data_IF_225522910954
#
_entry.id   IF_225522910954
#
_cell.length_a   1.000
_cell.length_b   1.000
_cell.length_c   1.000
_cell.angle_alpha   90.00
_cell.angle_beta   90.00
_cell.angle_gamma   90.00
#
_symmetry.space_group_name_H-M   'P 1'
#
loop_
_entity.id
_entity.type
_entity.pdbx_description
1 polymer ?
#
# COMPACT_ATOMS: atom_id res chain seq x y z
N UNK A 1 -26.09 52.42 -18.50
CA UNK A 1 -24.56 52.35 -19.22
C UNK A 1 -23.89 52.91 -17.77
N UNK A 2 -23.07 51.83 -17.23
CA UNK A 2 -22.47 51.22 -17.37
C UNK A 2 -21.98 50.18 -16.36
N UNK A 3 -21.97 48.53 -16.08
CA UNK A 3 -21.75 48.19 -15.13
C UNK A 3 -20.03 47.40 -15.17
N UNK A 4 -19.27 47.91 -14.31
CA UNK A 4 -17.98 48.35 -14.02
C UNK A 4 -17.83 46.52 -13.29
N UNK A 5 -17.51 45.26 -14.02
CA UNK A 5 -17.35 44.10 -13.58
C UNK A 5 -15.82 44.20 -13.35
N UNK A 6 -15.19 44.00 -12.01
CA UNK A 6 -13.89 44.18 -12.05
C UNK A 6 -13.42 42.99 -12.74
N UNK A 7 -12.40 43.01 -13.30
CA UNK A 7 -11.66 41.61 -13.74
C UNK A 7 -10.85 40.78 -12.53
N UNK A 8 -11.76 40.02 -12.11
CA UNK A 8 -11.13 38.86 -11.38
C UNK A 8 -10.08 38.18 -11.44
N UNK A 9 -9.05 38.26 -11.03
CA UNK A 9 -7.21 38.10 -11.70
C UNK A 9 -7.72 36.21 -11.97
N UNK A 10 -6.71 35.72 -13.01
CA UNK A 10 -6.98 34.24 -13.10
C UNK A 10 -6.20 33.51 -12.72
N UNK A 11 -5.40 34.10 -11.38
CA UNK A 11 -4.21 33.25 -10.64
C UNK A 11 -5.36 32.71 -9.27
N UNK A 12 -6.79 32.88 -8.54
CA UNK A 12 -6.84 32.32 -7.79
C UNK A 12 -7.27 30.99 -8.14
N UNK A 13 -7.62 30.14 -8.75
CA UNK A 13 -8.01 29.02 -9.41
C UNK A 13 -7.69 28.12 -9.53
N UNK A 14 -6.10 28.08 -9.43
CA UNK A 14 -4.67 27.18 -9.62
C UNK A 14 -4.76 26.60 -8.41
N UNK A 15 -5.67 27.22 -6.60
CA UNK A 15 -5.11 26.40 -6.07
C UNK A 15 -5.81 25.95 -5.12
N UNK A 16 -7.33 25.47 -6.03
CA UNK A 16 -8.14 24.55 -5.49
C UNK A 16 -8.11 23.79 -6.06
N UNK A 17 -6.84 22.69 -6.68
CA UNK A 17 -6.68 21.31 -6.47
C UNK A 17 -5.64 21.25 -6.01
N UNK A 18 -6.26 20.92 -4.63
CA UNK A 18 -5.80 20.48 -3.81
C UNK A 18 -4.29 19.34 -4.05
N UNK A 19 -3.30 19.06 -4.32
CA UNK A 19 -2.42 18.26 -4.74
C UNK A 19 -2.34 17.18 -4.02
N UNK A 20 -2.80 16.84 -2.46
CA UNK A 20 -2.76 16.33 -1.58
C UNK A 20 -3.75 15.06 -2.01
N UNK A 21 -5.21 16.06 -2.72
CA UNK A 21 -6.09 15.41 -3.38
C UNK A 21 -5.91 14.01 -4.42
N UNK A 22 -5.21 14.64 -5.77
CA UNK A 22 -4.31 14.00 -6.32
C UNK A 22 -4.03 13.11 -6.15
N UNK A 23 -2.93 13.36 -5.55
CA UNK A 23 -1.72 12.39 -5.33
C UNK A 23 -2.37 11.11 -4.28
N UNK A 24 -3.72 11.72 -3.61
CA UNK A 24 -4.40 10.44 -2.52
C UNK A 24 -4.92 9.62 -3.76
N UNK A 25 -5.79 10.00 -5.24
CA UNK A 25 -6.36 9.49 -6.29
C UNK A 25 -5.53 8.24 -6.73
N UNK A 26 -4.14 9.32 -7.24
CA UNK A 26 -3.13 8.49 -7.88
C UNK A 26 -2.86 7.32 -6.95
N UNK A 27 -2.45 7.57 -5.72
CA UNK A 27 -2.00 5.87 -4.38
C UNK A 27 -3.19 5.17 -4.20
N UNK A 28 -4.89 5.69 -4.97
CA UNK A 28 -5.68 4.74 -4.85
C UNK A 28 -5.78 3.37 -6.11
N UNK A 29 -5.26 4.32 -7.36
CA UNK A 29 -4.93 3.52 -8.42
C UNK A 29 -3.50 2.68 -8.94
N UNK A 30 -2.82 2.67 -7.73
CA UNK A 30 -1.05 2.30 -7.35
C UNK A 30 -1.65 1.39 -6.95
N UNK A 31 -2.53 1.36 -5.68
CA UNK A 31 -3.07 0.19 -5.12
C UNK A 31 -4.40 0.17 -4.77
N UNK A 32 -4.95 -0.39 -5.45
CA UNK A 32 -6.43 -0.69 -5.62
C UNK A 32 -6.59 -1.61 -4.06
N UNK A 33 -8.01 -0.98 -3.72
CA UNK A 33 -8.28 -1.66 -2.48
C UNK A 33 -9.00 -3.26 -2.84
N UNK A 34 -8.85 -3.61 -3.72
CA UNK A 34 -9.30 -5.09 -4.04
C UNK A 34 -8.18 -5.94 -3.78
N UNK A 35 -7.21 -5.48 -3.01
CA UNK A 35 -6.31 -6.39 -2.38
C UNK A 35 -5.93 -5.57 -1.06
N UNK A 36 -5.55 -6.57 -0.11
CA UNK A 36 -5.52 -6.54 1.73
C UNK A 36 -4.01 -5.51 1.63
N UNK A 37 -3.82 -5.21 2.68
CA UNK A 37 -3.18 -4.98 3.68
C UNK A 37 -1.90 -5.30 3.68
N UNK A 38 -1.83 -6.59 3.81
CA UNK A 38 -0.89 -7.61 3.91
C UNK A 38 -0.77 -8.26 2.35
N UNK A 39 -1.76 -8.43 1.32
CA UNK A 39 -0.90 -8.52 0.25
C UNK A 39 0.07 -7.87 -0.28
N UNK A 40 -0.26 -6.06 -0.38
CA UNK A 40 0.81 -5.40 -0.57
C UNK A 40 1.99 -5.17 0.40
N UNK A 41 2.20 -5.72 1.78
CA UNK A 41 2.65 -5.66 2.55
C UNK A 41 3.83 -6.81 2.16
N UNK A 42 3.55 -8.50 1.64
CA UNK A 42 4.50 -9.18 1.59
C UNK A 42 5.48 -9.47 -0.13
N UNK A 43 3.92 -8.18 -0.88
CA UNK A 43 4.55 -7.78 -2.28
C UNK A 43 5.74 -7.20 -2.24
N UNK A 44 5.51 -6.42 -1.75
CA UNK A 44 6.43 -4.81 -1.21
C UNK A 44 8.05 -5.88 -0.63
N UNK A 45 7.92 -6.29 0.11
CA UNK A 45 8.57 -7.08 1.35
C UNK A 45 9.20 -8.65 0.60
N UNK A 46 9.08 -8.82 -0.61
CA UNK A 46 8.89 -10.24 -1.37
C UNK A 46 10.02 -10.95 -1.20
N UNK A 47 11.18 -9.91 -2.02
CA UNK A 47 12.43 -10.57 -1.99
C UNK A 47 13.49 -10.52 -0.45
N UNK A 48 12.58 -9.61 0.35
CA UNK A 48 13.25 -9.66 2.38
C UNK A 48 12.12 -11.24 2.59
N UNK A 49 11.46 -11.56 2.56
CA UNK A 49 10.71 -12.47 3.02
C UNK A 49 11.94 -13.94 2.38
N UNK A 50 11.96 -13.98 1.00
CA UNK A 50 12.76 -15.35 0.39
C UNK A 50 13.99 -15.01 0.91
N UNK A 51 14.75 -14.00 1.03
CA UNK A 51 16.61 -13.94 1.49
C UNK A 51 16.14 -14.77 3.28
N UNK A 52 15.21 -14.16 3.88
CA UNK A 52 14.84 -13.99 5.20
C UNK A 52 14.82 -15.54 5.36
N UNK A 53 13.87 -16.38 4.51
CA UNK A 53 13.17 -17.61 4.58
C UNK A 53 14.89 -18.56 4.23
N UNK A 54 15.92 -18.12 3.75
CA UNK A 54 17.07 -18.98 2.95
C UNK A 54 16.54 -19.83 2.51
N UNK A 55 15.53 -20.52 1.91
CA UNK A 55 15.08 -21.77 1.16
C UNK A 55 14.34 -22.52 2.28
N UNK A 56 14.23 -22.34 3.63
CA UNK A 56 13.53 -22.74 4.84
C UNK A 56 11.92 -22.31 4.39
N UNK A 57 11.34 -23.11 5.48
CA UNK A 57 9.71 -22.95 5.60
C UNK A 57 9.09 -22.09 5.81
N UNK A 58 8.51 -21.33 5.67
CA UNK A 58 8.19 -20.02 6.23
C UNK A 58 7.06 -20.13 7.89
N UNK A 59 7.46 -20.17 8.77
CA UNK A 59 6.26 -20.35 10.10
C UNK A 59 5.03 -19.03 10.09
N UNK A 60 4.62 -19.27 9.18
CA UNK A 60 2.72 -18.35 9.13
C UNK A 60 2.73 -18.52 10.61
N UNK A 61 2.41 -18.88 11.22
CA UNK A 61 2.04 -19.26 12.82
C UNK A 61 2.16 -17.89 13.68
N UNK A 62 3.71 -18.09 13.68
CA UNK A 62 3.66 -16.51 13.87
C UNK A 62 4.15 -15.48 13.52
N UNK A 63 4.35 -15.52 12.27
CA UNK A 63 4.47 -14.32 11.09
C UNK A 63 2.33 -13.63 11.49
N UNK A 64 1.50 -14.24 11.64
CA UNK A 64 0.33 -14.11 11.78
C UNK A 64 0.14 -13.47 12.93
N UNK A 65 1.12 -13.84 14.29
CA UNK A 65 0.82 -12.98 15.33
C UNK A 65 1.34 -11.53 15.17
N UNK A 66 2.84 -12.08 14.83
CA UNK A 66 3.83 -10.86 14.57
C UNK A 66 2.56 -9.39 13.71
N UNK A 67 2.16 -9.97 12.22
CA UNK A 67 1.47 -9.09 11.54
C UNK A 67 -0.37 -8.43 12.11
N UNK A 68 -0.89 -9.44 13.29
CA UNK A 68 -1.78 -8.45 14.21
C UNK A 68 -1.07 -7.78 14.67
N UNK A 69 0.05 -7.79 15.47
CA UNK A 69 0.48 -6.64 16.34
C UNK A 69 1.03 -5.79 15.35
N UNK A 70 1.60 -5.47 14.40
CA UNK A 70 1.60 -4.40 13.28
C UNK A 70 0.73 -3.69 12.85
N UNK A 71 -0.17 -4.28 12.89
CA UNK A 71 -1.88 -3.71 12.70
C UNK A 71 -1.25 -3.77 10.84
N UNK A 72 -1.45 -5.56 10.32
CA UNK A 72 -1.39 -5.48 8.86
C UNK A 72 -2.62 -6.54 8.72
N UNK A 73 -3.48 -6.13 8.75
CA UNK A 73 -5.02 -7.70 8.30
C UNK A 73 -5.11 -7.58 7.09
N UNK A 74 -6.26 -8.22 7.33
CA UNK A 74 -6.81 -8.98 5.90
C UNK A 74 -7.33 -7.44 5.13
N UNK A 75 -8.27 -8.12 4.08
CA UNK A 75 -9.66 -7.10 3.53
C UNK A 75 -10.37 -6.51 4.33
N UNK A 76 -11.00 -7.53 5.20
CA UNK A 76 -11.89 -7.11 5.90
C UNK A 76 -12.01 -6.53 7.33
N UNK A 77 -10.33 -5.86 7.43
CA UNK A 77 -9.61 -5.14 8.92
C UNK A 77 -9.15 -6.57 9.68
N UNK A 78 -9.32 -7.72 9.89
CA UNK A 78 -9.22 -9.15 10.37
C UNK A 78 -7.73 -9.56 10.74
N UNK A 79 -7.48 -9.61 11.23
CA UNK A 79 -6.23 -10.55 11.61
C UNK A 79 -6.39 -11.60 10.60
N UNK A 80 -5.12 -11.88 9.77
CA UNK A 80 -4.61 -12.55 9.22
C UNK A 80 -4.90 -13.87 9.51
N UNK A 81 -5.27 -14.68 8.95
CA UNK A 81 -5.43 -16.22 9.37
C UNK A 81 -4.29 -17.02 8.72
N UNK A 82 -3.64 -18.53 9.09
CA UNK A 82 -2.69 -19.08 8.67
C UNK A 82 -3.06 -19.55 7.29
N UNK A 83 -4.20 -19.79 7.12
CA UNK A 83 -4.77 -20.02 5.66
C UNK A 83 -4.93 -18.87 4.63
N UNK A 84 -5.46 -18.11 5.17
CA UNK A 84 -5.12 -16.70 4.26
C UNK A 84 -3.87 -15.81 3.94
N UNK A 85 -3.30 -16.32 4.74
CA UNK A 85 -1.71 -15.79 4.98
C UNK A 85 -1.00 -16.44 3.68
N UNK A 86 -0.96 -18.27 3.59
CA UNK A 86 0.12 -19.11 2.53
C UNK A 86 -1.12 -18.32 1.27
N UNK A 87 -2.30 -18.28 1.01
CA UNK A 87 -2.65 -18.03 -0.02
C UNK A 87 -2.48 -16.84 -0.67
N UNK A 88 -2.71 -15.64 0.16
CA UNK A 88 -1.81 -14.49 -0.23
C UNK A 88 -0.49 -14.52 -0.37
N UNK A 89 0.65 -15.11 -0.11
CA UNK A 89 1.60 -15.39 -0.36
C UNK A 89 1.76 -16.57 -1.69
N UNK A 90 1.37 -17.40 -1.86
CA UNK A 90 1.46 -18.06 -3.56
C UNK A 90 0.74 -16.89 -4.25
N UNK A 91 -0.25 -16.11 -3.97
CA UNK A 91 -0.68 -14.66 -5.11
C UNK A 91 0.56 -14.00 -5.47
N UNK A 92 1.09 -13.52 -4.29
CA UNK A 92 2.30 -12.21 -4.27
C UNK A 92 3.17 -13.11 -5.01
N UNK A 93 3.72 -14.49 -4.78
CA UNK A 93 4.48 -15.32 -5.73
C UNK A 93 4.23 -15.25 -7.46
N UNK A 94 2.78 -15.54 -7.97
CA UNK A 94 2.34 -15.19 -8.79
C UNK A 94 1.85 -13.98 -9.62
N UNK A 95 1.75 -12.52 -8.69
CA UNK A 95 2.34 -11.53 -9.27
C UNK A 95 2.98 -11.23 -9.32
N UNK A 96 4.19 -11.44 -8.63
CA UNK A 96 5.26 -10.97 -8.69
C UNK A 96 6.57 -11.51 -10.03
N UNK A 97 6.48 -12.77 -10.09
CA UNK A 97 6.47 -13.48 -11.31
C UNK A 97 6.48 -12.45 -12.63
N UNK A 98 4.96 -12.79 -12.00
CA UNK A 98 4.67 -11.91 -13.85
C UNK A 98 4.63 -10.27 -13.78
N UNK A 99 5.49 -9.30 -13.08
CA UNK A 99 5.92 -8.48 -13.37
C UNK A 99 7.17 -8.15 -13.14
N UNK A 100 7.99 -9.45 -13.31
CA UNK A 100 9.58 -9.20 -13.41
C UNK A 100 10.49 -9.07 -12.26
N UNK A 101 10.02 -8.43 -11.31
CA UNK A 101 10.95 -8.38 -9.75
C UNK A 101 9.88 -7.53 -8.81
N UNK A 102 9.66 -7.98 -7.86
CA UNK A 102 9.02 -6.63 -6.44
C UNK A 102 9.97 -5.78 -6.63
N UNK A 103 9.17 -4.34 -6.81
CA UNK A 103 10.26 -3.42 -6.92
C UNK A 103 10.91 -3.24 -5.42
N UNK A 104 12.43 -3.89 -5.08
CA UNK A 104 13.54 -3.51 -4.41
C UNK A 104 14.21 -2.19 -4.57
N UNK A 105 12.98 -0.84 -4.55
CA UNK A 105 13.58 0.29 -4.52
C UNK A 105 12.70 1.89 -5.23
N UNK A 106 11.32 1.52 -5.06
CA UNK A 106 10.47 2.27 -5.49
C UNK A 106 10.19 2.83 -4.07
N UNK A 107 10.51 3.97 -3.50
CA UNK A 107 9.99 4.96 -2.83
C UNK A 107 9.58 4.87 -1.07
N UNK A 108 10.94 5.21 -0.19
CA UNK A 108 10.46 6.12 1.00
C UNK A 108 8.80 6.42 1.27
N UNK A 109 9.29 6.20 2.75
CA UNK A 109 8.55 6.83 3.12
C UNK A 109 6.58 7.24 3.41
N UNK A 110 5.71 6.59 4.25
CA UNK A 110 4.70 6.59 4.70
C UNK A 110 4.73 5.40 5.61
N UNK A 111 4.78 5.83 7.11
CA UNK A 111 3.91 6.60 7.48
C UNK A 111 2.89 5.89 8.36
N UNK A 112 3.00 5.37 9.68
CA UNK A 112 2.81 5.33 10.91
C UNK A 112 3.23 4.87 12.11
N UNK A 113 4.01 5.85 12.36
CA UNK A 113 3.97 6.29 14.16
C UNK A 113 3.47 7.46 14.09
N UNK A 114 2.78 7.47 15.69
CA UNK A 114 3.39 7.86 16.60
C UNK A 114 2.58 7.02 18.24
N UNK A 115 3.62 7.18 18.75
CA UNK A 115 3.78 6.76 20.43
C UNK A 115 2.12 6.86 20.88
N UNK A 116 2.12 6.19 22.14
CA UNK A 116 2.23 6.53 23.48
C UNK A 116 2.57 5.63 24.46
#
# INVERSE_FOLDING_TARGET
MVWAFAPMQRKDWEMSANPKSRDSILKQIERPKTRSALFWWLYDNHDRVLHAANGARISWRELCSSFADQGITDRDGKAPSIGTARLTWWRVRKRARAHGGAAWGRGSRAGSAPRR
#
